data_IF_251617778280
#
_entry.id   IF_251617778280
#
_cell.length_a   1.000
_cell.length_b   1.000
_cell.length_c   1.000
_cell.angle_alpha   90.00
_cell.angle_beta   90.00
_cell.angle_gamma   90.00
#
_symmetry.space_group_name_H-M   'P 1'
#
loop_
_entity.id
_entity.type
_entity.pdbx_description
1 polymer ?
#
# COMPACT_ATOMS: atom_id res chain seq x y z
N UNK A 1 8.12 4.14 16.25
CA UNK A 1 7.53 3.79 15.20
C UNK A 1 7.97 2.45 14.82
N UNK A 2 7.45 2.07 13.66
CA UNK A 2 7.94 -0.06 13.60
C UNK A 2 9.77 0.47 13.30
N UNK A 3 9.82 0.79 12.22
CA UNK A 3 11.41 1.02 12.07
C UNK A 3 12.21 1.36 13.04
N UNK A 4 12.16 1.97 13.86
CA UNK A 4 13.11 2.69 15.05
C UNK A 4 13.19 0.93 15.86
N UNK A 5 12.06 0.15 15.91
CA UNK A 5 12.01 -1.02 16.86
C UNK A 5 12.87 -2.09 16.05
N UNK A 6 12.36 -2.29 14.90
CA UNK A 6 13.61 -3.24 13.91
C UNK A 6 15.05 -2.89 14.25
N UNK A 7 15.27 -1.56 13.97
CA UNK A 7 16.87 -1.29 14.01
C UNK A 7 17.43 -1.38 16.15
N UNK A 8 16.90 -1.25 16.38
CA UNK A 8 17.06 -1.22 17.51
C UNK A 8 16.93 -2.21 18.26
N UNK A 9 16.31 -3.45 17.24
CA UNK A 9 16.63 -4.82 17.49
C UNK A 9 18.17 -5.48 16.57
N UNK A 10 19.00 -4.62 16.06
CA UNK A 10 19.89 -5.43 15.36
C UNK A 10 19.78 -5.28 14.34
N UNK A 11 18.54 -5.59 13.58
CA UNK A 11 18.59 -5.66 11.92
C UNK A 11 18.65 -4.83 11.41
N UNK A 12 19.12 -5.01 10.22
CA UNK A 12 19.29 -4.28 8.63
C UNK A 12 18.00 -3.53 8.04
N UNK A 13 18.15 -2.40 8.51
CA UNK A 13 17.31 -1.24 8.56
C UNK A 13 16.15 -1.63 6.43
N UNK A 14 17.59 -2.17 5.89
CA UNK A 14 16.85 -2.11 4.81
C UNK A 14 16.15 -3.42 3.74
N UNK A 15 16.44 -4.42 5.26
CA UNK A 15 15.45 -5.61 5.37
C UNK A 15 13.83 -5.53 5.59
N UNK A 16 13.43 -4.27 5.94
CA UNK A 16 12.24 -4.08 6.37
C UNK A 16 11.47 -3.59 5.32
N UNK A 17 10.46 -4.64 4.57
CA UNK A 17 9.40 -4.16 4.11
C UNK A 17 8.29 -3.63 4.66
N UNK A 18 7.21 -2.72 4.44
CA UNK A 18 6.48 -2.16 4.56
C UNK A 18 5.20 -2.75 3.83
N UNK A 19 4.08 -3.81 3.75
CA UNK A 19 3.62 -3.28 2.51
C UNK A 19 1.89 -3.50 3.41
N UNK A 20 0.68 -1.95 3.08
CA UNK A 20 -0.13 -2.27 3.92
C UNK A 20 -0.97 -2.87 2.88
N UNK A 21 -1.59 -3.48 3.36
CA UNK A 21 -2.80 -4.42 3.02
C UNK A 21 -4.44 -3.55 2.80
N UNK A 22 -5.10 -4.25 1.67
CA UNK A 22 -6.45 -3.91 1.67
C UNK A 22 -6.95 -2.33 1.72
N UNK A 23 -5.81 -1.85 0.72
CA UNK A 23 -6.05 -0.65 1.09
C UNK A 23 -7.14 0.27 -0.45
N UNK A 24 -8.14 0.66 0.12
CA UNK A 24 -9.15 1.51 -0.40
C UNK A 24 -8.43 3.03 -0.96
N UNK A 25 -8.26 3.24 -2.37
CA UNK A 25 -6.82 4.37 -2.27
C UNK A 25 -7.83 5.40 -2.41
N UNK A 26 -6.94 6.61 -1.99
CA UNK A 26 -7.25 7.92 -1.95
C UNK A 26 -5.54 9.08 -2.11
N UNK A 27 -5.47 10.34 -3.02
CA UNK A 27 -4.38 10.43 -3.62
C UNK A 27 -3.53 10.84 -1.99
N UNK A 28 -4.14 10.76 -1.40
CA UNK A 28 -3.73 11.57 0.42
C UNK A 28 -3.14 10.47 0.89
N UNK A 29 -4.05 8.89 0.72
CA UNK A 29 -3.48 8.10 1.46
C UNK A 29 -1.95 7.65 0.43
N UNK A 30 -2.00 7.91 -0.77
CA UNK A 30 -0.93 7.57 -1.50
C UNK A 30 0.74 8.28 -1.22
N UNK A 31 -0.08 9.21 -1.32
CA UNK A 31 1.21 10.52 -1.07
C UNK A 31 1.87 10.12 0.98
N UNK A 32 0.91 9.69 1.43
CA UNK A 32 1.27 9.50 2.75
C UNK A 32 2.31 8.55 2.99
N UNK A 33 1.78 7.45 2.21
CA UNK A 33 2.58 6.04 2.08
C UNK A 33 4.02 6.20 1.45
N UNK A 34 3.85 6.87 0.54
CA UNK A 34 5.24 7.64 0.02
C UNK A 34 5.97 8.40 0.89
N UNK A 35 5.36 8.94 1.92
CA UNK A 35 6.24 9.80 2.65
C UNK A 35 6.79 9.04 3.92
N UNK A 36 6.05 7.83 4.09
CA UNK A 36 6.84 7.22 5.24
C UNK A 36 7.74 6.25 4.48
N UNK A 37 7.86 6.09 3.28
CA UNK A 37 8.80 5.55 2.25
C UNK A 37 8.34 3.89 2.05
N UNK A 38 7.30 4.05 2.39
CA UNK A 38 6.05 2.48 1.45
C UNK A 38 6.53 2.74 0.37
N UNK A 39 6.93 1.46 -0.48
CA UNK A 39 7.09 1.09 -1.99
C UNK A 39 6.00 0.40 -2.52
N UNK A 40 5.33 -0.19 -1.51
CA UNK A 40 4.36 -1.35 -2.05
C UNK A 40 3.05 -1.27 -1.71
N UNK A 41 2.00 -1.59 -2.07
CA UNK A 41 0.66 -1.45 -1.51
C UNK A 41 -0.41 -1.89 -1.91
N UNK A 42 -0.99 -2.86 -1.35
CA UNK A 42 -2.31 -4.08 -1.83
C UNK A 42 -3.44 -3.66 -1.65
N UNK A 43 -4.25 -2.76 -3.33
CA UNK A 43 -5.14 -2.32 -3.01
C UNK A 43 -6.53 -3.60 -2.89
N UNK A 44 -7.33 -3.17 -2.41
CA UNK A 44 -8.31 -3.05 -2.08
C UNK A 44 -9.43 -3.83 -2.92
N UNK A 45 -10.25 -5.06 -3.84
CA UNK A 45 -10.89 -5.08 -4.65
C UNK A 45 -12.46 -4.84 -3.93
N UNK A 46 -13.46 -4.42 -4.60
CA UNK A 46 -15.13 -5.07 -4.19
C UNK A 46 -15.16 -6.32 -4.12
N UNK A 47 -15.89 -6.92 -3.47
CA UNK A 47 -16.40 -8.10 -3.50
C UNK A 47 -18.04 -7.93 -4.31
N UNK A 48 -17.82 -7.88 -5.86
CA UNK A 48 -18.62 -7.67 -6.44
C UNK A 48 -18.82 -8.45 -8.20
N UNK A 49 -19.58 -8.99 -8.89
CA UNK A 49 -19.28 -9.36 -9.76
C UNK A 49 -18.44 -9.02 -10.64
N UNK A 50 -17.69 -9.53 -11.83
CA UNK A 50 -16.92 -9.50 -12.50
C UNK A 50 -16.92 -7.86 -13.09
N UNK A 51 -17.63 -7.74 -14.29
CA UNK A 51 -17.76 -6.09 -14.57
C UNK A 51 -17.52 -5.02 -13.66
N UNK A 52 -17.88 -5.04 -12.26
CA UNK A 52 -17.93 -4.30 -11.10
C UNK A 52 -16.28 -4.09 -11.19
N UNK A 53 -15.82 -5.40 -10.89
CA UNK A 53 -14.55 -5.26 -10.49
C UNK A 53 -13.58 -5.22 -11.53
N UNK A 54 -14.40 -5.49 -12.83
CA UNK A 54 -13.15 -4.52 -14.07
C UNK A 54 -13.04 -3.28 -14.17
N UNK A 55 -14.08 -2.66 -14.05
CA UNK A 55 -14.68 -0.54 -14.00
C UNK A 55 -13.70 -0.67 -12.96
N UNK A 56 -13.68 -1.35 -11.18
CA UNK A 56 -12.83 -0.59 -10.45
C UNK A 56 -11.22 -0.71 -10.95
N UNK A 57 -11.04 -1.79 -11.35
CA UNK A 57 -9.51 -1.42 -12.19
C UNK A 57 -8.87 -0.57 -12.88
N UNK A 58 -9.93 -0.56 -13.58
CA UNK A 58 -9.62 0.74 -14.78
C UNK A 58 -9.88 2.23 -13.80
N UNK A 59 -10.45 2.20 -12.90
CA UNK A 59 -10.87 3.51 -11.96
C UNK A 59 -9.25 3.40 -11.15
N UNK A 60 -8.76 2.55 -10.45
CA UNK A 60 -7.54 2.87 -9.90
C UNK A 60 -5.97 2.63 -10.86
N UNK A 61 -6.31 2.41 -11.86
CA UNK A 61 -5.00 3.01 -13.10
C UNK A 61 -4.34 3.49 -13.01
N UNK A 62 -5.14 4.76 -12.96
CA UNK A 62 -4.16 6.06 -12.23
C UNK A 62 -3.36 6.16 -11.29
N UNK A 63 -3.35 5.12 -10.59
CA UNK A 63 -2.10 5.09 -9.54
C UNK A 63 -1.12 4.10 -9.86
N UNK A 64 -1.09 3.24 -10.96
CA UNK A 64 0.07 2.62 -11.52
C UNK A 64 0.98 3.64 -12.41
#
# INVERSE_FOLDING_TARGET
MLRQVWETAGRDPKSLQVVPYAVQPSPGKMSHYADLGIEEVVLQLPSAPQDKVLRHLDNIAHYL
#
